data_IF_685059492872
#
_entry.id   IF_685059492872
#
_cell.length_a   1.000
_cell.length_b   1.000
_cell.length_c   1.000
_cell.angle_alpha   90.00
_cell.angle_beta   90.00
_cell.angle_gamma   90.00
#
_symmetry.space_group_name_H-M   'P 1'
#
loop_
_entity.id
_entity.type
_entity.pdbx_description
1 polymer ?
#
# COMPACT_ATOMS: atom_id res chain seq x y z
N UNK A 1 9.96 48.28 22.26
CA UNK A 1 10.63 46.88 22.09
C UNK A 1 9.48 46.00 22.18
N UNK A 2 8.00 46.46 23.02
CA UNK A 2 6.87 45.68 23.07
C UNK A 2 6.14 44.88 21.34
N UNK A 3 6.62 45.58 20.77
CA UNK A 3 5.99 45.41 19.36
C UNK A 3 6.93 44.38 18.78
N UNK A 4 8.32 43.95 18.70
CA UNK A 4 8.59 42.85 18.16
C UNK A 4 8.75 41.92 19.09
N UNK A 5 8.45 41.61 20.25
CA UNK A 5 8.08 40.60 20.89
C UNK A 5 7.11 39.80 20.56
N UNK A 6 5.89 40.70 19.58
CA UNK A 6 4.33 40.47 19.10
C UNK A 6 4.72 39.38 18.02
N UNK A 7 5.67 40.11 17.01
CA UNK A 7 5.77 39.58 15.88
C UNK A 7 6.52 38.42 15.74
N UNK A 8 7.59 38.20 16.72
CA UNK A 8 8.34 36.64 16.88
C UNK A 8 7.15 35.56 17.44
N UNK A 9 6.91 35.74 18.41
CA UNK A 9 5.46 35.20 18.87
C UNK A 9 4.27 34.58 17.27
N UNK A 10 4.21 35.11 16.75
CA UNK A 10 3.59 34.90 15.47
C UNK A 10 4.22 34.40 14.62
N UNK A 11 5.64 34.46 14.08
CA UNK A 11 6.36 33.17 13.69
C UNK A 11 6.38 32.00 14.27
N UNK A 12 6.55 31.83 15.69
CA UNK A 12 7.27 30.17 16.34
C UNK A 12 5.21 29.86 15.74
N UNK A 13 4.10 30.60 15.93
CA UNK A 13 3.15 29.34 15.94
C UNK A 13 2.73 28.64 14.30
N UNK A 14 3.61 29.31 13.31
CA UNK A 14 2.86 29.06 11.79
C UNK A 14 4.19 27.22 11.86
N UNK A 15 4.74 27.29 12.09
CA UNK A 15 6.01 26.30 12.73
C UNK A 15 5.67 24.56 12.24
N UNK A 16 4.68 24.12 12.65
CA UNK A 16 4.19 23.07 12.82
C UNK A 16 2.74 22.26 12.28
N UNK A 17 2.59 22.29 10.65
CA UNK A 17 1.26 21.41 10.21
C UNK A 17 2.82 20.62 10.11
N UNK A 18 2.62 19.53 11.06
CA UNK A 18 3.11 18.06 10.03
C UNK A 18 2.10 17.35 9.37
N UNK A 19 2.33 17.60 7.65
CA UNK A 19 1.63 16.96 6.86
C UNK A 19 2.43 15.45 7.16
N UNK A 20 1.27 14.87 7.86
CA UNK A 20 1.67 13.27 7.64
C UNK A 20 1.03 12.87 6.12
N UNK A 21 2.57 12.27 5.46
CA UNK A 21 2.15 11.99 3.96
C UNK A 21 1.75 10.62 4.50
N UNK A 22 0.35 9.81 3.89
CA UNK A 22 0.16 8.46 3.78
C UNK A 22 0.67 7.93 2.56
N UNK A 23 1.47 7.01 2.69
CA UNK A 23 1.84 6.37 0.93
C UNK A 23 2.41 5.25 1.16
N UNK A 24 1.83 4.21 0.71
CA UNK A 24 2.29 3.01 0.15
C UNK A 24 2.93 2.66 -0.67
N UNK A 25 3.76 1.46 -0.82
CA UNK A 25 5.08 1.21 -2.64
C UNK A 25 4.13 -0.49 -2.69
N UNK A 26 4.29 -0.36 -4.01
CA UNK A 26 3.54 -1.64 -4.62
C UNK A 26 4.91 -1.73 -5.59
N UNK A 27 5.68 -3.04 -5.22
CA UNK A 27 6.18 -3.77 -6.96
C UNK A 27 5.52 -4.68 -7.79
N UNK A 28 4.99 -4.44 -9.27
CA UNK A 28 4.47 -5.63 -9.36
C UNK A 28 5.76 -6.31 -10.76
N UNK A 29 6.11 -7.31 -10.44
CA UNK A 29 6.89 -7.94 -11.36
C UNK A 29 6.87 -8.99 -12.42
N UNK A 30 6.58 -9.39 -13.33
CA UNK A 30 5.91 -9.87 -14.18
C UNK A 30 6.99 -10.31 -14.53
N UNK A 31 6.99 -12.18 -13.91
CA UNK A 31 8.00 -12.63 -14.75
C UNK A 31 8.23 -13.29 -15.74
N UNK A 32 9.15 -13.78 -16.35
CA UNK A 32 9.60 -14.90 -17.38
C UNK A 32 8.42 -16.18 -17.02
N UNK A 33 8.37 -16.79 -16.05
CA UNK A 33 7.75 -18.38 -15.42
C UNK A 33 5.82 -17.70 -15.67
N UNK A 34 5.67 -16.80 -16.40
CA UNK A 34 3.78 -16.47 -15.89
C UNK A 34 3.76 -16.10 -15.26
N UNK A 35 4.22 -15.46 -13.97
CA UNK A 35 3.90 -14.91 -12.71
C UNK A 35 3.73 -13.55 -13.05
N UNK A 36 3.10 -13.03 -11.71
CA UNK A 36 3.30 -11.64 -11.13
C UNK A 36 3.71 -12.05 -9.44
N UNK A 37 4.77 -11.39 -9.62
CA UNK A 37 5.26 -11.31 -8.09
C UNK A 37 5.23 -10.09 -7.24
N UNK A 38 4.35 -9.84 -6.23
CA UNK A 38 4.18 -8.70 -5.73
C UNK A 38 4.73 -8.18 -4.33
N UNK A 39 5.37 -7.03 -4.14
CA UNK A 39 6.28 -6.62 -2.93
C UNK A 39 5.18 -5.23 -2.91
N UNK A 40 4.77 -5.45 -1.56
CA UNK A 40 3.97 -3.86 -1.11
C UNK A 40 4.56 -3.52 0.37
N UNK A 41 5.05 -2.30 0.68
CA UNK A 41 6.00 -2.05 1.62
C UNK A 41 4.69 -1.08 2.07
N UNK A 42 4.32 -0.90 3.71
CA UNK A 42 3.51 0.16 4.41
C UNK A 42 4.15 0.28 5.55
N UNK A 43 3.88 1.86 6.14
CA UNK A 43 4.70 1.93 7.15
C UNK A 43 3.65 1.34 8.40
N UNK A 44 4.31 0.98 9.44
CA UNK A 44 4.49 -0.09 10.71
C UNK A 44 2.79 0.42 11.45
N UNK A 45 3.09 1.73 11.17
CA UNK A 45 1.38 3.14 12.43
C UNK A 45 0.63 2.84 11.55
N UNK A 46 0.74 2.94 10.05
CA UNK A 46 -0.52 2.93 8.97
C UNK A 46 -1.09 2.33 9.22
N UNK A 47 0.01 0.71 9.19
CA UNK A 47 -0.86 -1.08 9.25
C UNK A 47 -1.39 -1.07 10.43
N UNK A 48 -0.71 -0.34 11.64
CA UNK A 48 -1.60 -0.58 13.30
C UNK A 48 -2.80 0.01 13.36
N UNK A 49 -2.53 1.33 12.48
CA UNK A 49 -4.02 2.05 12.98
C UNK A 49 -4.70 1.33 11.51
N UNK A 50 -4.88 0.56 10.47
CA UNK A 50 -5.39 -0.28 10.14
C UNK A 50 -5.98 -0.62 10.89
N UNK A 51 -5.12 -1.84 11.26
CA UNK A 51 -5.39 -3.05 12.13
C UNK A 51 -6.50 -2.82 13.81
N UNK A 52 -5.67 -1.64 14.11
CA UNK A 52 -6.68 -1.09 15.05
C UNK A 52 -8.66 -0.48 14.92
N UNK A 53 -8.38 0.05 13.54
CA UNK A 53 -9.87 0.61 13.37
C UNK A 53 -10.64 -0.47 12.14
N UNK A 54 -10.04 -1.78 11.68
CA UNK A 54 -10.75 -2.59 11.09
C UNK A 54 -11.15 -3.76 12.06
N UNK A 55 -10.25 -4.38 12.75
CA UNK A 55 -9.90 -4.95 13.21
C UNK A 55 -9.59 -5.63 15.02
N UNK A 56 -10.46 -4.32 16.05
CA UNK A 56 -10.28 -3.93 17.18
C UNK A 56 -10.35 -4.75 18.54
N UNK A 57 -11.37 -6.38 17.80
CA UNK A 57 -11.59 -7.45 18.67
C UNK A 57 -10.27 -8.24 18.85
N UNK A 58 -9.69 -8.18 17.41
CA UNK A 58 -8.48 -8.90 17.27
C UNK A 58 -7.04 -8.35 17.76
N UNK A 59 -7.35 -6.86 17.44
CA UNK A 59 -6.05 -6.11 17.61
C UNK A 59 -5.72 -4.68 18.80
N UNK A 60 -4.57 -5.07 19.08
CA UNK A 60 -4.19 -3.59 19.88
C UNK A 60 -3.35 -3.42 19.64
N UNK A 61 -2.31 -2.41 20.06
CA UNK A 61 -1.31 -1.37 20.06
C UNK A 61 0.14 -2.43 20.74
N UNK A 62 -0.33 -2.97 21.56
CA UNK A 62 0.63 -4.37 21.75
C UNK A 62 0.63 -5.79 21.41
N UNK A 63 -0.20 -5.99 20.27
CA UNK A 63 -0.24 -7.10 19.41
C UNK A 63 1.13 -7.30 18.45
N UNK A 64 1.37 -8.67 18.75
CA UNK A 64 2.30 -8.63 17.70
C UNK A 64 1.75 -8.92 16.33
N UNK A 65 3.07 -8.11 15.49
CA UNK A 65 2.05 -8.28 14.43
C UNK A 65 2.79 -9.45 13.95
N UNK A 66 3.47 -10.54 14.03
CA UNK A 66 3.89 -11.66 13.46
C UNK A 66 3.61 -12.46 14.14
N UNK A 67 2.30 -12.84 14.99
CA UNK A 67 1.05 -13.57 15.00
C UNK A 67 0.40 -13.97 14.22
N UNK A 68 -0.17 -15.62 14.28
CA UNK A 68 -1.06 -15.97 13.00
C UNK A 68 -2.38 -15.53 13.03
N UNK A 69 -2.73 -14.67 14.12
CA UNK A 69 -4.21 -14.25 13.79
C UNK A 69 -3.96 -12.94 12.93
N UNK A 70 -2.77 -11.74 13.25
CA UNK A 70 -2.93 -10.83 12.68
C UNK A 70 -2.44 -11.21 11.60
N UNK A 71 -1.49 -12.01 11.17
CA UNK A 71 -0.99 -12.58 9.87
C UNK A 71 -2.08 -12.87 8.70
N UNK A 72 -3.21 -13.62 9.08
CA UNK A 72 -4.32 -13.88 8.95
C UNK A 72 -4.92 -12.79 8.55
N UNK A 73 -5.59 -11.86 8.92
CA UNK A 73 -6.19 -10.23 8.76
C UNK A 73 -5.66 -9.62 8.07
N UNK A 74 -3.89 -9.43 7.97
CA UNK A 74 -3.24 -9.18 6.91
C UNK A 74 -3.34 -9.43 5.73
N UNK A 75 -2.92 -10.63 5.48
CA UNK A 75 -4.22 -11.45 3.98
C UNK A 75 -5.16 -11.39 3.72
N UNK A 76 -6.31 -11.41 4.17
CA UNK A 76 -7.60 -11.25 4.08
C UNK A 76 -7.58 -9.84 3.31
N UNK A 77 -6.75 -8.68 4.25
CA UNK A 77 -6.93 -7.36 3.40
C UNK A 77 -6.48 -7.26 2.41
N UNK A 78 -4.53 -7.43 2.18
CA UNK A 78 -3.79 -7.14 1.10
C UNK A 78 -5.15 -8.19 -0.10
N UNK A 79 -5.59 -9.55 0.06
CA UNK A 79 -6.24 -10.22 -1.13
C UNK A 79 -7.37 -9.45 -1.13
N UNK A 80 -8.19 -8.71 -0.45
CA UNK A 80 -9.38 -7.94 -0.76
C UNK A 80 -8.30 -7.06 -1.81
N UNK A 81 -7.85 -6.48 -1.24
CA UNK A 81 -7.80 -4.58 -1.67
C UNK A 81 -6.71 -4.36 -3.05
N UNK A 82 -5.89 -5.64 -3.87
CA UNK A 82 -4.95 -6.24 -4.91
C UNK A 82 -5.57 -6.74 -5.29
N UNK A 83 -5.80 -6.44 -7.05
CA UNK A 83 -6.24 -7.36 -7.74
C UNK A 83 -5.71 -6.90 -9.10
N UNK A 84 -5.43 -8.00 -9.70
CA UNK A 84 -4.69 -7.86 -11.55
C UNK A 84 -6.06 -8.23 -12.36
N UNK A 85 -6.59 -7.45 -13.85
CA UNK A 85 -7.61 -7.66 -14.31
C UNK A 85 -6.54 -8.05 -15.15
N UNK A 86 -6.67 -9.32 -16.07
CA UNK A 86 -6.40 -9.49 -17.47
C UNK A 86 -7.56 -9.89 -18.47
N UNK A 87 -7.66 -8.66 -19.75
CA UNK A 87 -8.90 -8.66 -20.50
C UNK A 87 -10.37 -8.85 -19.86
N UNK A 88 -10.40 -7.86 -18.59
CA UNK A 88 -11.37 -7.79 -17.88
C UNK A 88 -11.74 -8.70 -16.52
N UNK A 89 -11.05 -9.59 -16.47
CA UNK A 89 -11.05 -10.88 -15.70
C UNK A 89 -10.46 -10.39 -14.60
N UNK A 90 -10.92 -10.85 -12.86
CA UNK A 90 -10.46 -10.32 -12.04
C UNK A 90 -9.70 -11.38 -11.50
N UNK A 91 -8.07 -11.10 -11.15
CA UNK A 91 -7.69 -12.13 -10.20
C UNK A 91 -7.18 -11.39 -8.80
N UNK A 92 -7.03 -12.69 -7.84
CA UNK A 92 -6.61 -12.00 -6.60
C UNK A 92 -4.88 -12.84 -6.25
N UNK A 93 -4.69 -11.79 -6.20
CA UNK A 93 -2.55 -12.60 -5.69
C UNK A 93 -3.18 -13.01 -4.51
N UNK A 94 -2.47 -14.23 -4.16
CA UNK A 94 -2.21 -14.94 -3.12
C UNK A 94 -1.20 -14.42 -2.27
N UNK A 95 -1.45 -14.70 -0.84
CA UNK A 95 -0.68 -13.96 0.10
C UNK A 95 0.23 -15.37 0.61
N UNK A 96 2.07 -14.75 0.42
CA UNK A 96 2.99 -15.49 0.83
C UNK A 96 3.29 -15.36 1.87
N UNK A 97 3.85 -14.25 3.07
CA UNK A 97 3.97 -13.84 4.03
C UNK A 97 3.76 -12.08 4.13
N UNK A 98 4.64 -11.89 5.33
CA UNK A 98 5.33 -10.32 5.53
C UNK A 98 6.97 -10.69 5.94
N UNK A 99 7.59 -9.30 6.16
CA UNK A 99 8.94 -9.29 7.15
C UNK A 99 8.76 -7.91 7.28
N UNK A 100 9.40 -7.79 8.63
CA UNK A 100 9.57 -6.71 9.49
C UNK A 100 10.82 -6.17 9.33
N UNK A 101 10.92 -4.41 8.80
CA UNK A 101 11.79 -4.24 8.55
C UNK A 101 11.79 -2.29 8.53
N UNK A 102 12.63 -2.43 10.43
CA UNK A 102 12.43 -1.28 10.65
C UNK A 102 10.95 -0.45 11.11
N UNK A 103 10.99 0.94 10.36
CA UNK A 103 9.68 1.43 10.01
C UNK A 103 8.39 1.06 9.36
N UNK A 104 9.05 -0.09 8.60
CA UNK A 104 7.99 -0.93 7.49
C UNK A 104 8.03 -2.21 7.78
N UNK A 105 6.56 -2.62 7.15
CA UNK A 105 6.03 -3.88 6.65
C UNK A 105 6.09 -4.29 5.46
N UNK A 106 7.11 -5.42 4.79
CA UNK A 106 7.19 -5.65 3.96
C UNK A 106 6.47 -7.00 4.03
N UNK A 107 5.46 -6.99 3.06
CA UNK A 107 3.85 -7.78 2.35
C UNK A 107 4.47 -8.63 0.89
N UNK A 108 4.32 -9.75 0.87
CA UNK A 108 4.68 -10.76 -0.76
C UNK A 108 3.22 -11.04 -1.01
N UNK A 109 3.22 -11.08 -2.31
CA UNK A 109 1.88 -11.95 -2.62
C UNK A 109 2.14 -12.22 -4.08
N UNK A 110 1.82 -13.30 -4.42
CA UNK A 110 2.16 -13.99 -6.01
C UNK A 110 0.83 -14.14 -7.02
N UNK A 111 0.24 -14.23 -8.30
CA UNK A 111 -0.37 -14.28 -9.00
C UNK A 111 0.41 -15.32 -10.02
N UNK A 112 0.35 -16.52 -9.52
CA UNK A 112 0.51 -17.94 -10.48
C UNK A 112 -0.12 -18.12 -12.28
N UNK A 113 0.62 -18.57 -12.44
CA UNK A 113 0.09 -18.89 -14.65
C UNK A 113 -0.94 -17.92 -14.42
N UNK A 114 -0.91 -16.80 -14.90
CA UNK A 114 -1.38 -15.64 -15.71
C UNK A 114 -1.31 -16.15 -16.80
N UNK A 115 -2.37 -15.75 -17.67
CA UNK A 115 -2.96 -15.59 -19.08
C UNK A 115 -1.92 -14.39 -19.73
N UNK A 116 -2.09 -14.89 -20.84
CA UNK A 116 -1.76 -14.11 -22.18
C UNK A 116 -2.39 -13.23 -22.79
N UNK A 117 -2.39 -11.75 -22.21
CA UNK A 117 -2.92 -10.36 -22.23
C UNK A 117 -1.93 -9.24 -22.90
N UNK A 118 -2.69 -8.65 -23.76
CA UNK A 118 -2.04 -7.68 -23.76
C UNK A 118 -2.20 -5.79 -22.91
N UNK A 119 -3.36 -6.07 -22.70
CA UNK A 119 -4.40 -5.32 -21.17
C UNK A 119 -4.38 -5.76 -20.65
N UNK A 120 -3.27 -5.00 -19.30
CA UNK A 120 -3.68 -5.53 -17.90
C UNK A 120 -3.82 -3.98 -16.84
N UNK A 121 -5.11 -4.36 -15.84
CA UNK A 121 -5.61 -3.31 -15.34
C UNK A 121 -4.84 -4.04 -13.66
N UNK A 122 -4.50 -2.76 -12.75
CA UNK A 122 -3.80 -3.27 -11.70
C UNK A 122 -4.67 -1.58 -10.93
N UNK A 123 -5.49 -2.84 -10.07
CA UNK A 123 -6.14 -2.09 -8.35
C UNK A 123 -5.38 -2.40 -7.38
N UNK A 124 -5.19 -1.38 -6.92
CA UNK A 124 -4.63 -1.46 -5.35
C UNK A 124 -5.46 0.00 -4.29
N UNK A 125 -6.12 -0.96 -3.39
CA UNK A 125 -7.04 0.15 -2.85
C UNK A 125 -6.29 0.25 -1.62
N UNK A 126 -5.38 -0.23 -0.87
CA UNK A 126 -4.55 -0.19 0.45
C UNK A 126 -4.45 1.16 0.78
N UNK A 127 -5.36 1.35 2.30
CA UNK A 127 -5.34 2.53 3.51
C UNK A 127 -6.41 3.39 2.55
N UNK A 128 -7.11 3.43 1.46
CA UNK A 128 -8.03 4.37 1.23
C UNK A 128 -9.09 4.70 2.27
N UNK A 129 -9.61 3.44 2.72
CA UNK A 129 -10.60 3.68 3.76
C UNK A 129 -10.41 4.22 5.02
N UNK A 130 -8.81 4.35 5.43
CA UNK A 130 -8.51 5.10 6.83
C UNK A 130 -7.78 6.50 6.03
N UNK A 131 -7.17 6.26 5.65
CA UNK A 131 -6.90 7.71 5.25
C UNK A 131 -7.15 8.58 3.73
N UNK A 132 -7.81 9.94 3.20
CA UNK A 132 -8.01 10.34 2.11
C UNK A 132 -7.13 10.80 1.40
N UNK A 133 -5.68 11.26 1.75
CA UNK A 133 -4.65 11.50 0.76
C UNK A 133 -3.92 10.50 1.01
N UNK A 134 -4.50 8.99 1.25
CA UNK A 134 -3.13 8.02 0.59
C UNK A 134 -3.14 8.12 -0.66
N UNK A 135 -1.97 7.81 -1.15
CA UNK A 135 -1.11 7.63 -2.09
C UNK A 135 -1.04 6.45 -2.23
N UNK A 136 -1.07 4.98 -3.15
CA UNK A 136 -0.52 4.19 -3.66
C UNK A 136 0.69 4.40 -4.98
N UNK A 137 1.95 4.20 -4.63
CA UNK A 137 2.78 3.89 -5.58
C UNK A 137 3.10 2.83 -6.24
N UNK A 138 2.75 2.76 -7.40
CA UNK A 138 3.09 1.54 -8.45
C UNK A 138 4.21 1.20 -9.20
N UNK A 139 5.03 0.54 -8.78
CA UNK A 139 5.88 -0.22 -9.61
C UNK A 139 6.25 -0.96 -10.58
N UNK A 140 6.14 -0.89 -11.99
CA UNK A 140 5.64 -2.45 -12.92
C UNK A 140 6.98 -2.95 -13.54
N UNK A 141 7.21 -3.31 -13.39
CA UNK A 141 8.39 -4.62 -14.29
C UNK A 141 8.26 -5.19 -14.87
N UNK A 142 8.33 -5.61 -16.45
CA UNK A 142 8.18 -6.67 -17.00
C UNK A 142 9.34 -6.60 -18.38
N UNK A 143 9.89 -7.10 -18.25
CA UNK A 143 11.24 -7.57 -18.85
C UNK A 143 12.06 -6.43 -18.86
N UNK A 144 12.87 -5.76 -19.43
CA UNK A 144 13.26 -4.70 -19.60
C UNK A 144 12.50 -3.14 -19.03
N UNK A 145 11.58 -3.54 -19.13
CA UNK A 145 10.45 -2.39 -19.31
C UNK A 145 10.04 -1.77 -17.71
N UNK A 146 10.30 -0.87 -17.26
CA UNK A 146 9.24 -0.08 -15.83
C UNK A 146 8.93 1.15 -16.16
N UNK A 147 7.76 1.30 -15.37
CA UNK A 147 6.50 1.78 -15.43
C UNK A 147 6.15 2.52 -13.82
N UNK A 148 5.78 3.03 -13.55
CA UNK A 148 5.45 4.14 -12.15
C UNK A 148 4.29 5.35 -12.08
N UNK A 149 3.32 4.48 -11.63
CA UNK A 149 2.39 5.71 -11.63
C UNK A 149 2.10 5.57 -9.69
N UNK A 150 0.78 6.59 -9.52
CA UNK A 150 0.06 6.96 -8.47
C UNK A 150 -1.02 6.79 -8.39
N UNK A 151 -1.70 5.51 -7.79
CA UNK A 151 -2.99 5.68 -7.21
C UNK A 151 -3.65 6.39 -5.84
N UNK A 152 -4.58 6.90 -6.45
CA UNK A 152 -5.25 7.57 -5.19
C UNK A 152 -6.73 7.41 -5.08
N UNK A 153 -7.57 7.43 -3.84
CA UNK A 153 -9.08 7.20 -3.81
C UNK A 153 -10.16 7.41 -5.00
N UNK A 154 -9.81 8.49 -5.55
CA UNK A 154 -10.32 8.51 -6.45
C UNK A 154 -10.44 8.42 -7.62
N UNK A 155 -9.19 7.43 -8.18
CA UNK A 155 -8.32 6.91 -9.16
C UNK A 155 -7.55 5.97 -8.62
N UNK A 156 -8.10 4.35 -8.07
CA UNK A 156 -7.85 3.47 -7.33
C UNK A 156 -7.04 2.38 -8.69
N UNK A 157 -7.29 2.41 -10.06
CA UNK A 157 -6.56 1.39 -10.51
C UNK A 157 -5.92 2.20 -11.88
N UNK A 158 -5.17 1.20 -12.22
CA UNK A 158 -4.33 1.81 -14.05
C UNK A 158 -4.18 0.61 -14.91
N UNK A 159 -4.21 1.13 -15.82
CA UNK A 159 -4.66 -0.03 -17.72
C UNK A 159 -3.18 0.26 -17.89
N UNK A 160 -2.20 -0.89 -17.92
CA UNK A 160 -1.13 -0.76 -18.69
C UNK A 160 -1.45 -1.71 -20.36
N UNK A 161 -0.65 -1.48 -21.52
CA UNK A 161 -0.59 -1.83 -22.70
C UNK A 161 0.78 -2.63 -22.55
N UNK A 162 1.21 -3.85 -22.10
CA UNK A 162 1.82 -4.80 -22.19
C UNK A 162 2.84 -5.50 -23.31
#
# INVERSE_FOLDING_TARGET
>A
MKKISIVIILFITCGFINHKYYVSTSLFNFTESNSVEITVRIFKDDLSSLMEGKYSNEYNSNSDLDSTLIQSKIREYLETNISIYFDNIKYHPKYLGTENKKDLIVCYLELEKIPISNIIKLENKILFELFLDQKNIIHVKKNNNKQSFILTKDNSDYTLDI
#
